data_IF_164797353371
#
_entry.id   IF_164797353371
#
_cell.length_a   1.000
_cell.length_b   1.000
_cell.length_c   1.000
_cell.angle_alpha   90.00
_cell.angle_beta   90.00
_cell.angle_gamma   90.00
#
_symmetry.space_group_name_H-M   'P 1'
#
loop_
_entity.id
_entity.type
_entity.pdbx_description
1 polymer ?
#
# COMPACT_ATOMS: atom_id res chain seq x y z
N UNK A 1 -29.71 8.90 6.97
CA UNK A 1 -28.81 8.70 7.46
C UNK A 1 -27.11 9.96 7.70
N UNK A 2 -27.12 9.94 8.81
CA UNK A 2 -26.28 11.25 8.46
C UNK A 2 -25.12 10.51 7.91
N UNK A 3 -24.19 11.11 6.89
CA UNK A 3 -22.72 11.38 6.51
C UNK A 3 -21.94 11.30 6.93
N UNK A 4 -21.75 10.49 7.89
CA UNK A 4 -20.47 10.81 8.64
C UNK A 4 -18.81 11.60 7.74
N UNK A 5 -19.30 13.06 7.28
CA UNK A 5 -18.04 13.69 7.10
C UNK A 5 -16.39 13.16 7.30
N UNK A 6 -15.80 11.84 7.05
CA UNK A 6 -14.60 11.57 7.53
C UNK A 6 -13.85 12.87 7.07
N UNK A 7 -13.13 13.09 8.84
CA UNK A 7 -12.28 14.42 9.02
C UNK A 7 -11.06 14.05 7.49
N UNK A 8 -10.51 15.04 6.76
CA UNK A 8 -10.23 15.39 5.95
C UNK A 8 -8.62 14.63 6.56
N UNK A 9 -8.31 15.11 7.69
CA UNK A 9 -7.03 14.30 7.92
C UNK A 9 -6.92 13.42 8.71
N UNK A 10 -7.99 12.17 9.06
CA UNK A 10 -8.13 10.78 9.13
C UNK A 10 -8.00 10.16 7.59
N UNK A 11 -8.45 10.72 6.25
CA UNK A 11 -8.23 10.09 5.56
C UNK A 11 -6.87 10.28 4.66
N UNK A 12 -6.27 11.33 5.17
CA UNK A 12 -5.02 11.86 4.61
C UNK A 12 -4.10 10.42 5.43
N UNK A 13 -4.03 10.87 6.78
CA UNK A 13 -3.47 9.54 7.44
C UNK A 13 -3.77 7.87 7.13
N UNK A 14 -4.65 8.11 6.97
CA UNK A 14 -5.12 6.84 6.14
C UNK A 14 -4.23 5.99 4.87
N UNK A 15 -4.49 7.07 3.90
CA UNK A 15 -3.73 7.13 2.57
C UNK A 15 -2.42 6.68 3.02
N UNK A 16 -1.38 7.65 3.73
CA UNK A 16 0.08 7.09 4.18
C UNK A 16 -0.02 5.67 4.55
N UNK A 17 -0.58 5.74 5.67
CA UNK A 17 -0.23 4.01 5.96
C UNK A 17 -0.39 3.19 4.91
N UNK A 18 -1.34 3.26 3.93
CA UNK A 18 -1.54 2.21 3.02
C UNK A 18 -0.25 2.22 1.53
N UNK A 19 -0.29 3.37 1.88
CA UNK A 19 1.08 4.04 1.07
C UNK A 19 2.28 3.21 1.84
N UNK A 20 2.97 3.35 2.86
CA UNK A 20 3.24 2.85 3.24
C UNK A 20 3.73 1.05 3.18
N UNK A 21 2.11 0.73 3.75
CA UNK A 21 1.92 -0.87 3.19
C UNK A 21 2.55 -1.39 2.01
N UNK A 22 2.05 -0.41 1.32
CA UNK A 22 2.41 -1.29 -0.25
C UNK A 22 3.83 -1.19 -0.71
N UNK A 23 4.57 0.02 0.27
CA UNK A 23 5.60 -0.03 -0.04
C UNK A 23 6.66 -1.07 0.18
N UNK A 24 6.04 -1.41 1.54
CA UNK A 24 6.44 -2.83 2.09
C UNK A 24 6.43 -4.02 1.41
N UNK A 25 5.36 -4.42 0.72
CA UNK A 25 4.74 -4.90 0.09
C UNK A 25 5.96 -5.65 -0.85
N UNK A 26 6.01 -4.36 -1.57
CA UNK A 26 6.80 -4.03 -3.02
C UNK A 26 8.19 -4.47 -2.41
N UNK A 27 9.00 -4.07 -0.96
CA UNK A 27 10.08 -4.58 -0.83
C UNK A 27 10.23 -5.68 -0.34
N UNK A 28 9.19 -6.72 0.24
CA UNK A 28 9.07 -7.61 0.36
C UNK A 28 9.33 -8.57 -0.67
N UNK A 29 8.29 -8.72 -1.81
CA UNK A 29 8.43 -9.36 -3.24
C UNK A 29 9.83 -8.81 -3.80
N UNK A 30 10.51 -8.01 -3.68
CA UNK A 30 11.57 -7.61 -4.98
C UNK A 30 13.02 -8.38 -3.54
N UNK A 31 12.61 -8.89 -1.77
CA UNK A 31 13.85 -9.26 -1.58
C UNK A 31 14.57 -8.06 -0.92
N UNK A 32 13.88 -6.75 -0.67
CA UNK A 32 14.77 -5.72 -0.14
C UNK A 32 14.50 -5.34 0.85
N UNK A 33 13.54 -6.03 1.43
CA UNK A 33 12.71 -6.14 3.02
C UNK A 33 13.13 -7.45 3.16
N UNK A 34 13.36 -7.94 4.23
CA UNK A 34 13.00 -9.56 5.25
C UNK A 34 11.55 -9.04 5.91
N UNK A 35 11.07 -10.49 5.62
CA UNK A 35 9.81 -10.27 6.63
C UNK A 35 10.05 -10.10 7.62
N UNK A 36 9.02 -9.85 8.96
CA UNK A 36 9.30 -9.70 10.32
C UNK A 36 9.02 -10.90 10.92
N UNK A 37 9.35 -11.41 12.12
CA UNK A 37 9.73 -12.34 12.69
C UNK A 37 8.03 -12.82 13.20
N UNK A 38 7.29 -13.90 12.47
CA UNK A 38 6.00 -13.57 13.22
C UNK A 38 4.89 -12.58 12.78
N UNK A 39 5.46 -11.88 11.38
CA UNK A 39 4.10 -11.05 11.25
C UNK A 39 3.51 -11.64 10.07
N UNK A 40 2.16 -11.84 10.16
CA UNK A 40 1.21 -12.33 9.13
C UNK A 40 0.86 -11.89 8.14
N UNK A 41 0.63 -10.25 7.82
CA UNK A 41 0.77 -9.51 6.69
C UNK A 41 1.73 -9.97 5.61
N UNK A 42 3.11 -10.20 6.10
CA UNK A 42 4.25 -9.76 5.49
C UNK A 42 4.61 -11.41 5.03
N UNK A 43 4.21 -12.45 5.66
CA UNK A 43 3.88 -13.64 5.46
C UNK A 43 3.16 -13.93 4.66
N UNK A 44 1.87 -13.39 4.52
CA UNK A 44 0.62 -13.51 3.08
C UNK A 44 1.10 -12.81 1.91
N UNK A 45 1.65 -11.91 2.15
CA UNK A 45 1.92 -10.82 1.01
C UNK A 45 3.13 -11.83 0.31
N UNK A 46 4.36 -12.78 0.97
CA UNK A 46 4.67 -12.93 0.19
C UNK A 46 4.05 -14.76 0.18
N UNK A 47 3.74 -15.52 0.64
CA UNK A 47 2.77 -16.69 -0.19
C UNK A 47 2.04 -16.14 -1.29
N UNK A 48 1.50 -15.00 -1.41
CA UNK A 48 0.56 -14.71 -2.57
C UNK A 48 1.81 -13.98 -3.89
N UNK A 49 2.87 -14.15 -3.62
CA UNK A 49 3.64 -13.61 -4.61
C UNK A 49 4.10 -14.52 -4.88
N UNK A 50 4.49 -15.83 -4.49
CA UNK A 50 5.30 -17.12 -4.49
C UNK A 50 4.15 -17.77 -5.74
N UNK A 51 2.33 -17.99 -5.43
CA UNK A 51 1.47 -18.09 -6.03
C UNK A 51 1.12 -17.81 -6.94
N UNK A 52 1.64 -16.43 -7.57
CA UNK A 52 1.81 -15.69 -8.80
C UNK A 52 2.10 -16.24 -10.08
N UNK A 53 1.50 -16.42 -10.79
CA UNK A 53 1.94 -16.74 -12.05
C UNK A 53 2.79 -15.41 -13.15
N UNK A 54 2.49 -14.63 -12.84
CA UNK A 54 3.27 -13.11 -12.73
C UNK A 54 3.51 -12.07 -11.81
N UNK A 55 4.58 -12.57 -11.33
CA UNK A 55 5.20 -11.69 -10.27
C UNK A 55 5.57 -9.96 -11.05
N UNK A 56 6.07 -10.58 -12.30
CA UNK A 56 6.69 -8.82 -12.76
C UNK A 56 5.07 -8.28 -12.73
N UNK A 57 4.23 -8.64 -13.57
CA UNK A 57 2.91 -8.12 -13.20
C UNK A 57 2.38 -7.61 -11.79
N UNK A 58 2.27 -8.36 -10.77
CA UNK A 58 1.76 -7.98 -9.86
C UNK A 58 2.60 -6.86 -9.24
N UNK A 59 4.20 -7.09 -8.90
CA UNK A 59 4.77 -5.84 -8.70
C UNK A 59 4.14 -4.53 -9.30
N UNK A 60 4.27 -4.39 -10.42
CA UNK A 60 4.19 -3.37 -11.41
C UNK A 60 2.48 -2.72 -11.01
N UNK A 61 1.53 -3.90 -10.38
CA UNK A 61 -0.19 -3.19 -10.47
C UNK A 61 0.49 -2.69 -8.72
N UNK A 62 1.07 -3.70 -8.04
CA UNK A 62 1.22 -2.20 -6.36
C UNK A 62 2.14 -1.16 -6.53
N UNK A 63 2.96 -1.26 -7.68
CA UNK A 63 4.02 0.08 -8.14
C UNK A 63 3.45 1.26 -8.41
N UNK A 64 1.86 0.90 -9.53
CA UNK A 64 0.96 1.67 -9.81
C UNK A 64 -0.26 2.12 -9.04
N UNK A 65 -0.58 1.48 -8.17
CA UNK A 65 -1.37 1.39 -6.62
C UNK A 65 -0.75 2.88 -5.61
N UNK A 66 0.32 2.50 -5.72
CA UNK A 66 1.44 3.43 -4.60
C UNK A 66 1.21 4.79 -5.65
N UNK A 67 1.67 4.83 -7.20
CA UNK A 67 1.97 6.13 -7.38
C UNK A 67 0.06 6.78 -7.36
N UNK A 68 -0.69 5.99 -7.49
CA UNK A 68 -2.09 6.76 -7.48
C UNK A 68 -2.41 7.18 -6.01
N UNK A 69 -2.09 6.30 -5.15
CA UNK A 69 -2.39 7.14 -3.95
C UNK A 69 -1.42 8.28 -3.26
N UNK A 70 0.03 8.40 -3.93
CA UNK A 70 0.64 9.12 -3.61
C UNK A 70 -0.04 10.62 -4.05
N UNK A 71 -0.65 10.60 -5.69
CA UNK A 71 -1.47 11.61 -6.12
C UNK A 71 -2.10 12.21 -5.73
N UNK A 72 -3.25 11.12 -5.32
CA UNK A 72 -4.20 11.50 -4.43
C UNK A 72 -3.85 12.18 -3.29
N UNK A 73 -3.18 11.76 -2.30
CA UNK A 73 -2.27 12.45 -1.37
C UNK A 73 -1.79 14.36 -1.76
N UNK A 74 -1.57 14.37 -2.68
CA UNK A 74 -0.89 15.55 -3.04
C UNK A 74 -1.95 16.33 -3.40
N UNK A 75 -3.16 15.85 -3.91
CA UNK A 75 -4.46 16.65 -4.58
C UNK A 75 -4.95 16.82 -3.06
N UNK A 76 -4.97 16.06 -2.18
CA UNK A 76 -5.87 16.10 -0.86
C UNK A 76 -5.18 17.44 -0.18
N UNK A 77 -3.67 17.75 -0.34
CA UNK A 77 -3.08 18.30 0.43
C UNK A 77 -3.06 20.19 -0.16
N UNK A 78 -3.22 19.87 -1.28
CA UNK A 78 -3.58 21.27 -1.97
C UNK A 78 -4.71 22.03 -1.72
N UNK A 79 -5.83 21.01 -1.36
CA UNK A 79 -7.13 21.26 -0.62
C UNK A 79 -7.16 22.00 0.87
N UNK A 80 -6.07 21.76 1.45
CA UNK A 80 -6.32 21.84 3.00
C UNK A 80 -5.69 23.39 3.36
#
# INVERSE_FOLDING_TARGET
MPHRREKPFQTIAHIRRTIDRYRRDVGLMLGEIKPADGDVDDLAILERFQASENKKRLISDYKLRIKTLEATLDILREEV
#
